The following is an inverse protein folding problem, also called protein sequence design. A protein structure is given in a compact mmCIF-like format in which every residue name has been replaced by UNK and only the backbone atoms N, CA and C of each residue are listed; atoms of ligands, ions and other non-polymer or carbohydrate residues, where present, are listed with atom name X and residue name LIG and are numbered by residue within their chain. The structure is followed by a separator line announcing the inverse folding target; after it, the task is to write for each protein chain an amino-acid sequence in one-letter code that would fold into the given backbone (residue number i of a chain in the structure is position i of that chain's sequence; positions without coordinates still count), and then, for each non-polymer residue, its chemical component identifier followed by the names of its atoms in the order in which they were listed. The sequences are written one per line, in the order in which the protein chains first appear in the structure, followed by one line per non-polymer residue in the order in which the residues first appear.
data_IF_345205411421
#
_entry.id   IF_345205411421
#
_cell.length_a   1.000
_cell.length_b   1.000
_cell.length_c   1.000
_cell.angle_alpha   90.00
_cell.angle_beta   90.00
_cell.angle_gamma   90.00
#
_symmetry.space_group_name_H-M   'P 1'
#
loop_
_entity.id
_entity.type
_entity.pdbx_description
1 polymer ?
#
# COMPACT_ATOMS: atom_id res chain seq x y z
N UNK A 1 -18.70 22.42 6.17
CA UNK A 1 -17.70 21.33 6.22
C UNK A 1 -16.83 21.63 7.46
N UNK A 2 -16.15 20.47 7.82
CA UNK A 2 -15.42 20.36 9.29
C UNK A 2 -13.84 20.82 8.99
N UNK A 3 -13.76 21.67 10.18
CA UNK A 3 -12.51 22.38 10.06
C UNK A 3 -11.08 21.47 9.61
N UNK A 4 -11.07 20.46 10.25
CA UNK A 4 -9.89 19.47 9.74
C UNK A 4 -10.12 18.99 8.09
N UNK A 5 -11.25 18.76 7.53
CA UNK A 5 -11.01 18.42 6.40
C UNK A 5 -10.50 19.36 5.27
N UNK A 6 -10.67 20.71 5.01
CA UNK A 6 -10.34 22.10 4.59
C UNK A 6 -8.92 21.54 4.58
N UNK A 7 -8.43 21.44 5.51
CA UNK A 7 -6.83 21.09 5.77
C UNK A 7 -6.30 20.16 5.18
N UNK A 8 -7.06 18.96 5.07
CA UNK A 8 -6.38 18.29 4.50
C UNK A 8 -6.40 18.10 2.54
N UNK A 9 -7.36 18.61 2.18
CA UNK A 9 -7.32 19.37 0.82
C UNK A 9 -6.42 20.48 0.81
N UNK A 10 -5.71 21.39 1.13
CA UNK A 10 -5.00 22.48 1.44
C UNK A 10 -3.33 22.04 1.46
N UNK A 11 -3.60 20.84 1.92
CA UNK A 11 -2.22 19.51 1.84
C UNK A 11 -1.96 18.90 0.69
N UNK A 12 -3.53 18.36 0.43
CA UNK A 12 -3.33 17.63 -0.70
C UNK A 12 -2.76 18.36 -2.29
N UNK A 13 -4.05 20.05 -2.28
CA UNK A 13 -3.34 20.72 -3.18
C UNK A 13 -1.71 21.21 -3.21
N UNK A 14 -1.11 21.43 -1.98
CA UNK A 14 0.47 21.33 -1.56
C UNK A 14 1.58 20.41 -2.37
N UNK A 15 0.81 18.72 -1.88
CA UNK A 15 0.90 17.70 -2.65
C UNK A 15 1.28 17.78 -4.34
N UNK A 16 0.20 18.02 -4.46
CA UNK A 16 0.25 18.17 -5.92
C UNK A 16 1.01 19.06 -6.88
N UNK A 17 1.54 20.51 -6.02
CA UNK A 17 2.21 21.44 -6.72
C UNK A 17 4.06 21.14 -6.61
N UNK A 18 4.14 20.09 -5.18
CA UNK A 18 5.11 19.14 -5.55
C UNK A 18 5.65 18.18 -6.74
N UNK A 19 4.47 18.04 -7.44
CA UNK A 19 5.06 17.07 -8.20
C UNK A 19 4.92 15.42 -7.99
N UNK A 20 4.09 14.90 -6.63
CA UNK A 20 4.69 13.92 -5.94
C UNK A 20 3.03 12.93 -6.82
N UNK A 21 4.04 11.50 -7.04
CA UNK A 21 3.13 10.69 -7.34
C UNK A 21 1.75 10.68 -7.03
N UNK A 22 0.77 9.97 -7.86
CA UNK A 22 -0.77 9.71 -7.87
C UNK A 22 -0.54 8.90 -6.33
N UNK A 23 0.18 7.77 -6.25
CA UNK A 23 0.01 6.70 -5.66
C UNK A 23 0.48 6.77 -4.24
N UNK A 24 1.49 8.50 -3.94
CA UNK A 24 1.95 8.91 -2.95
C UNK A 24 1.45 9.66 -2.35
N UNK A 25 0.23 9.99 -2.86
CA UNK A 25 -0.62 11.18 -2.55
C UNK A 25 -2.22 10.69 -1.67
N UNK A 26 -2.42 9.70 -2.49
CA UNK A 26 -3.56 8.48 -2.48
C UNK A 26 -3.03 8.00 -0.92
N UNK A 27 -2.10 7.79 -0.55
CA UNK A 27 -1.20 6.88 0.70
C UNK A 27 -1.50 8.17 1.10
N UNK A 28 -1.08 9.62 1.47
CA UNK A 28 -1.20 10.53 2.54
C UNK A 28 -2.74 10.75 2.68
N UNK A 29 -3.63 10.93 1.45
CA UNK A 29 -4.85 11.27 1.78
C UNK A 29 -5.82 10.16 2.85
N UNK A 30 -5.48 8.89 2.49
CA UNK A 30 -6.08 7.57 3.19
C UNK A 30 -5.49 7.88 4.43
N UNK A 31 -4.22 7.66 4.83
CA UNK A 31 -3.55 7.92 6.44
C UNK A 31 -4.40 9.19 6.76
N UNK A 32 -4.67 10.46 6.55
CA UNK A 32 -4.88 11.72 7.01
C UNK A 32 -6.62 11.38 7.26
N UNK A 33 -7.60 10.51 6.23
CA UNK A 33 -8.28 10.77 7.04
C UNK A 33 -8.75 9.73 7.77
N UNK A 34 -8.16 8.36 7.93
CA UNK A 34 -8.04 7.42 9.01
C UNK A 34 -7.79 8.47 10.51
N UNK A 35 -6.77 9.01 10.32
CA UNK A 35 -6.84 9.95 11.95
C UNK A 35 -7.33 10.75 12.13
N UNK A 36 -8.09 11.25 11.27
CA UNK A 36 -9.38 12.36 11.15
C UNK A 36 -10.68 11.58 11.74
N UNK A 37 -10.87 10.46 10.70
CA UNK A 37 -11.84 9.51 11.75
C UNK A 37 -11.65 9.29 13.14
N UNK A 38 -10.46 9.22 13.59
CA UNK A 38 -10.17 8.60 14.70
C UNK A 38 -10.22 9.78 15.58
N UNK A 39 -9.51 10.99 15.29
CA UNK A 39 -9.85 12.07 16.03
C UNK A 39 -11.52 12.63 16.13
N UNK A 40 -11.86 12.54 15.37
CA UNK A 40 -13.71 12.27 15.34
C UNK A 40 -14.70 11.65 16.57
N UNK A 41 -14.01 10.15 16.27
CA UNK A 41 -15.14 9.11 17.03
C UNK A 41 -14.59 8.95 18.13
N UNK A 42 -12.89 9.29 18.94
CA UNK A 42 -12.40 8.81 20.05
C UNK A 42 -12.13 10.26 20.59
N UNK A 43 -12.19 11.14 19.67
CA UNK A 43 -11.65 12.54 20.87
C UNK A 43 -12.72 13.54 20.59
N UNK A 44 -13.71 13.36 19.99
CA UNK A 44 -15.04 14.41 19.58
C UNK A 44 -13.34 15.80 19.05
N UNK A 45 -12.81 15.76 18.64
CA UNK A 45 -12.04 16.77 18.40
C UNK A 45 -11.99 17.23 16.75
N UNK A 46 -12.83 18.23 16.41
CA UNK A 46 -12.53 18.82 15.00
C UNK A 46 -11.88 20.07 14.22
N UNK A 47 -11.21 20.20 15.59
CA UNK A 47 -10.33 21.63 15.53
C UNK A 47 -8.47 20.63 14.97
N UNK A 48 -7.76 20.94 13.86
CA UNK A 48 -6.25 20.82 14.07
C UNK A 48 -5.69 21.17 15.12
N UNK A 49 -6.48 22.31 15.61
CA UNK A 49 -5.25 23.44 16.37
C UNK A 49 -5.22 23.24 17.91
N UNK A 50 -6.09 22.31 18.22
CA UNK A 50 -6.59 21.16 19.18
C UNK A 50 -5.46 20.22 19.58
N UNK A 51 -5.09 19.74 18.45
CA UNK A 51 -4.53 18.06 17.97
C UNK A 51 -3.37 18.29 18.92
N UNK A 52 -3.23 17.54 19.86
CA UNK A 52 -1.68 17.50 20.78
C UNK A 52 -0.81 16.55 20.30
N UNK A 53 0.57 16.22 20.55
CA UNK A 53 1.24 15.42 20.28
C UNK A 53 0.74 14.01 21.24
N UNK A 54 -0.08 14.02 22.21
CA UNK A 54 -0.69 12.95 22.87
C UNK A 54 -1.94 12.37 22.06
N UNK A 55 -2.58 13.19 21.49
CA UNK A 55 -3.88 12.27 20.78
C UNK A 55 -2.89 11.72 19.10
N UNK A 56 -1.54 12.00 19.11
CA UNK A 56 -1.05 11.38 18.08
C UNK A 56 -0.25 9.97 18.40
N UNK A 57 0.57 10.23 19.77
CA UNK A 57 0.67 9.18 20.54
C UNK A 57 -0.32 7.81 20.64
N UNK A 58 -1.76 8.49 21.15
CA UNK A 58 -2.48 7.31 21.47
C UNK A 58 -3.06 6.98 20.10
N UNK A 59 -3.03 7.34 18.82
CA UNK A 59 -3.64 7.29 18.08
C UNK A 59 -2.85 5.68 17.17
N UNK A 60 -1.48 6.32 17.54
CA UNK A 60 -0.67 5.02 17.08
C UNK A 60 -0.89 3.46 18.28
N UNK A 61 -0.99 3.74 19.06
CA UNK A 61 -1.57 2.78 20.44
C UNK A 61 -2.91 2.27 19.84
N UNK A 62 -4.25 3.37 19.28
CA UNK A 62 -5.15 2.94 18.94
C UNK A 62 -5.29 1.78 17.98
N UNK A 63 -4.81 2.47 16.71
CA UNK A 63 -4.28 1.48 15.36
C UNK A 63 -3.74 0.02 15.34
N UNK A 64 -2.82 0.13 16.55
CA UNK A 64 -1.64 -1.20 17.03
C UNK A 64 -3.03 -1.99 17.37
N UNK A 65 -3.87 -1.41 18.85
CA UNK A 65 -4.89 -2.20 19.33
C UNK A 65 -6.02 -2.58 18.62
N UNK A 66 -6.47 -1.97 17.87
CA UNK A 66 -7.38 -2.47 16.73
C UNK A 66 -7.03 -3.62 15.71
N UNK A 67 -5.74 -3.79 15.53
CA UNK A 67 -5.09 -5.07 14.82
C UNK A 67 -5.22 -4.94 13.27
N UNK A 68 -4.89 -5.50 12.44
CA UNK A 68 -4.50 -5.34 11.09
C UNK A 68 -5.78 -5.41 10.22
N UNK A 69 -6.12 -4.00 9.22
CA UNK A 69 -7.11 -4.54 8.85
C UNK A 69 -8.58 -4.03 9.03
N UNK A 70 -8.72 -3.68 10.15
CA UNK A 70 -9.73 -3.55 10.96
C UNK A 70 -10.64 -1.99 10.57
N UNK A 71 -9.42 -1.18 10.75
CA UNK A 71 -9.59 0.33 10.90
C UNK A 71 -10.24 0.59 8.86
N UNK A 72 -11.26 1.03 8.64
CA UNK A 72 -11.45 1.23 7.47
C UNK A 72 -12.05 2.99 7.44
N UNK A 73 -12.00 3.60 6.37
CA UNK A 73 -12.41 5.00 5.50
C UNK A 73 -13.78 4.63 5.49
N UNK A 74 -14.01 4.10 4.71
CA UNK A 74 -15.32 3.59 3.86
C UNK A 74 -15.69 2.24 4.36
N UNK A 75 -17.00 2.25 5.22
CA UNK A 75 -17.39 0.92 5.51
C UNK A 75 -17.76 0.23 3.98
N UNK A 76 -18.41 1.01 3.14
CA UNK A 76 -19.07 0.17 1.76
C UNK A 76 -17.42 -0.32 1.23
N UNK A 77 -16.21 -0.09 1.01
CA UNK A 77 -14.70 -1.07 0.83
C UNK A 77 -15.05 -2.40 1.55
N UNK A 78 -15.41 -2.90 2.70
CA UNK A 78 -15.04 -3.82 3.56
C UNK A 78 -16.05 -5.06 2.67
N UNK A 79 -17.00 -4.62 1.44
CA UNK A 79 -17.86 -5.58 0.76
C UNK A 79 -16.86 -6.27 -0.21
N UNK A 80 -15.60 -5.06 -0.61
CA UNK A 80 -15.34 -5.87 -2.01
C UNK A 80 -13.81 -6.37 -1.73
N UNK A 81 -13.40 -6.11 -0.44
CA UNK A 81 -11.49 -6.00 -0.26
C UNK A 81 -11.81 -7.63 1.05
N UNK A 82 -13.04 -7.56 1.60
CA UNK A 82 -13.04 -8.92 2.65
C UNK A 82 -11.61 -8.95 3.63
N UNK A 83 -11.33 -8.42 3.83
CA UNK A 83 -10.01 -8.04 4.87
C UNK A 83 -10.21 -9.57 5.82
N UNK A 84 -11.26 -9.92 6.28
CA UNK A 84 -11.47 -11.51 7.21
C UNK A 84 -11.00 -12.16 7.03
N UNK A 85 -10.70 -12.99 5.52
CA UNK A 85 -10.24 -13.68 4.53
C UNK A 85 -8.77 -13.41 4.67
N UNK A 86 -8.05 -12.98 5.37
CA UNK A 86 -6.50 -12.82 5.07
C UNK A 86 -6.12 -13.81 6.33
N UNK A 87 -4.70 -14.33 6.24
CA UNK A 87 -4.69 -14.75 7.46
C UNK A 87 -3.61 -14.18 8.72
N UNK A 88 -3.69 -12.73 8.57
CA UNK A 88 -3.11 -12.06 8.97
C UNK A 88 -4.16 -10.89 9.68
N UNK A 89 -5.58 -10.94 9.67
CA UNK A 89 -6.72 -10.04 9.85
C UNK A 89 -6.67 -10.05 11.22
N UNK A 90 -6.86 -8.98 11.73
CA UNK A 90 -6.79 -8.71 13.73
C UNK A 90 -5.43 -9.17 14.03
N UNK A 91 -4.79 -9.48 13.70
CA UNK A 91 -3.36 -9.46 14.40
C UNK A 91 -2.57 -7.98 15.08
N UNK A 92 -2.70 -8.34 16.64
CA UNK A 92 -1.79 -7.30 16.66
C UNK A 92 -0.69 -6.57 16.03
N UNK A 93 -1.04 -5.26 15.43
CA UNK A 93 0.62 -5.03 15.04
C UNK A 93 1.38 -4.76 16.00
N UNK A 94 2.76 -5.83 15.30
CA UNK A 94 4.12 -5.68 16.61
C UNK A 94 4.62 -4.05 17.02
N UNK A 95 5.07 -4.61 17.77
CA UNK A 95 5.72 -3.06 18.52
C UNK A 95 6.76 -2.66 17.40
N UNK A 96 6.32 -1.70 16.94
CA UNK A 96 7.72 -0.44 15.99
C UNK A 96 7.50 0.63 16.56
N UNK A 97 7.74 1.22 18.03
CA UNK A 97 7.95 2.16 18.25
C UNK A 97 7.93 3.20 17.32
N UNK A 98 7.19 3.91 16.67
CA UNK A 98 6.22 4.63 15.97
C UNK A 98 7.22 6.19 16.60
N UNK A 99 8.36 6.62 16.66
CA UNK A 99 9.17 7.71 17.17
C UNK A 99 10.14 8.24 15.55
N UNK A 100 9.19 9.79 15.33
CA UNK A 100 8.90 10.27 15.71
C UNK A 100 7.98 11.50 14.58
N UNK A 101 7.14 12.36 14.59
CA UNK A 101 6.85 13.15 13.26
C UNK A 101 7.07 14.43 13.75
N UNK A 102 7.90 14.67 14.78
CA UNK A 102 8.42 16.16 14.49
C UNK A 102 10.03 16.06 15.54
N UNK A 103 10.52 16.70 14.22
CA UNK A 103 12.23 16.79 14.18
C UNK A 103 13.30 16.41 15.36
N UNK A 104 12.85 15.55 16.82
CA UNK A 104 13.20 15.59 17.43
C UNK A 104 13.50 13.56 18.35
N UNK A 105 13.30 13.08 17.68
CA UNK A 105 13.22 11.70 18.24
C UNK A 105 13.92 10.91 16.26
N UNK A 106 14.70 9.85 16.91
CA UNK A 106 16.09 9.44 15.88
C UNK A 106 15.27 7.80 15.41
N UNK A 107 15.12 8.12 13.96
CA UNK A 107 14.53 7.07 12.84
C UNK A 107 15.04 5.48 13.61
N UNK A 108 13.83 4.75 14.01
CA UNK A 108 14.19 3.36 14.22
C UNK A 108 13.84 2.78 12.80
N UNK A 109 15.10 2.00 12.60
CA UNK A 109 15.15 1.39 11.21
C UNK A 109 14.42 -0.21 11.42
N UNK A 110 13.35 -0.48 10.78
CA UNK A 110 12.31 -1.10 10.72
C UNK A 110 13.29 -2.50 10.35
N UNK A 111 13.37 -3.52 11.20
CA UNK A 111 14.14 -4.91 10.87
C UNK A 111 13.06 -5.09 9.51
N UNK A 112 13.34 -5.10 8.57
CA UNK A 112 12.63 -5.78 7.29
C UNK A 112 12.65 -7.08 7.39
N UNK A 113 11.86 -7.89 7.79
CA UNK A 113 11.17 -9.50 7.64
C UNK A 113 11.59 -10.12 6.33
N UNK A 114 12.43 -10.54 5.84
CA UNK A 114 12.88 -11.17 4.67
C UNK A 114 11.80 -11.67 4.17
N UNK A 115 11.23 -11.23 3.26
CA UNK A 115 9.91 -12.87 2.58
C UNK A 115 10.79 -13.78 1.92
N UNK A 116 9.89 -14.75 2.49
CA UNK A 116 10.27 -16.08 1.76
C UNK A 116 10.24 -15.86 0.52
N UNK A 117 11.07 -16.33 -0.04
CA UNK A 117 11.94 -16.96 -1.10
C UNK A 117 10.93 -18.21 -1.74
N UNK A 118 10.86 -18.06 -2.80
CA UNK A 118 9.65 -19.48 -3.43
C UNK A 118 10.80 -20.70 -4.19
N UNK A 119 10.99 -21.70 -3.66
CA UNK A 119 12.50 -22.46 -4.22
C UNK A 119 11.09 -22.92 -6.15
N UNK A 120 12.07 -23.56 -6.68
CA UNK A 120 11.42 -23.40 -7.86
C UNK A 120 10.75 -24.95 -8.29
N UNK A 121 10.72 -25.61 -6.97
CA UNK A 121 9.14 -26.49 -6.96
C UNK A 121 8.32 -26.07 -6.78
N UNK A 122 8.08 -25.52 -5.96
CA UNK A 122 6.70 -24.17 -6.11
C UNK A 122 6.55 -23.58 -6.86
N UNK A 123 7.21 -22.90 -7.83
CA UNK A 123 6.82 -22.38 -8.69
C UNK A 123 6.96 -22.82 -10.37
N UNK A 124 6.85 -24.42 -9.74
CA UNK A 124 6.61 -25.08 -11.17
C UNK A 124 5.22 -26.08 -10.28
N UNK A 125 5.12 -26.04 -9.47
CA UNK A 125 3.68 -26.27 -9.21
C UNK A 125 2.91 -24.69 -9.10
N UNK A 126 2.60 -23.97 -9.05
CA UNK A 126 2.13 -22.68 -9.71
C UNK A 126 1.79 -23.05 -10.99
N UNK A 127 2.57 -22.88 -11.89
CA UNK A 127 2.61 -23.02 -13.26
C UNK A 127 1.53 -24.10 -14.15
N UNK A 128 1.86 -25.51 -13.10
CA UNK A 128 1.30 -26.48 -13.22
C UNK A 128 -0.55 -26.18 -13.24
N UNK A 129 -0.83 -25.35 -12.41
CA UNK A 129 -2.19 -24.70 -12.24
C UNK A 129 -3.01 -24.14 -13.34
N UNK A 130 -2.38 -23.65 -14.03
CA UNK A 130 -2.49 -22.62 -14.87
C UNK A 130 -2.97 -23.36 -16.67
N UNK A 131 -4.01 -22.83 -16.48
CA UNK A 131 -5.30 -23.74 -17.53
C UNK A 131 -4.75 -23.25 -18.99
N UNK A 132 -3.99 -23.38 -19.95
CA UNK A 132 -3.33 -23.17 -21.34
C UNK A 132 -4.53 -23.03 -22.41
N UNK A 133 -4.92 -24.13 -22.32
CA UNK A 133 -7.00 -23.79 -22.83
C UNK A 133 -7.30 -22.31 -22.91
N UNK A 134 -7.18 -21.63 -22.07
CA UNK A 134 -8.05 -20.08 -21.97
C UNK A 134 -7.02 -19.03 -21.79
N UNK A 135 -7.48 -18.11 -22.75
CA UNK A 135 -6.41 -16.75 -23.63
C UNK A 135 -5.88 -15.86 -21.75
N UNK A 136 -6.67 -15.82 -21.12
CA UNK A 136 -6.24 -15.09 -20.15
C UNK A 136 -5.75 -15.70 -18.83
N UNK A 137 -5.64 -17.02 -19.23
CA UNK A 137 -4.80 -17.81 -17.81
C UNK A 137 -3.23 -17.64 -18.75
N UNK A 138 -3.16 -18.64 -20.29
CA UNK A 138 -2.08 -18.36 -21.14
C UNK A 138 -1.47 -17.01 -20.83
N UNK A 139 -1.79 -15.50 -21.01
CA UNK A 139 -1.28 -14.38 -20.86
C UNK A 139 -1.30 -14.21 -19.38
N UNK A 140 -1.60 -14.99 -17.91
CA UNK A 140 -0.73 -14.62 -17.17
C UNK A 140 0.43 -15.64 -16.73
N UNK A 141 -0.03 -16.69 -17.26
CA UNK A 141 1.19 -17.62 -17.21
C UNK A 141 2.64 -16.95 -18.07
N UNK A 142 2.54 -16.53 -19.45
CA UNK A 142 3.46 -15.57 -19.84
C UNK A 142 4.20 -14.00 -19.31
N UNK A 143 2.91 -13.72 -18.69
CA UNK A 143 3.64 -12.03 -17.83
C UNK A 143 4.34 -13.13 -16.14
N UNK A 144 4.25 -14.19 -15.75
CA UNK A 144 4.49 -14.99 -14.58
C UNK A 144 5.85 -15.23 -14.98
N UNK A 145 6.26 -16.04 -16.19
CA UNK A 145 7.44 -16.66 -16.52
C UNK A 145 8.27 -15.09 -17.05
N UNK A 146 7.83 -14.11 -17.41
CA UNK A 146 8.35 -13.05 -18.25
C UNK A 146 8.85 -12.29 -17.03
N UNK A 147 8.41 -12.12 -15.68
CA UNK A 147 8.65 -11.45 -14.61
C UNK A 147 10.19 -12.29 -13.85
N UNK A 148 10.00 -13.68 -13.81
CA UNK A 148 11.24 -14.34 -13.41
C UNK A 148 12.30 -14.06 -14.29
N UNK A 149 11.83 -14.12 -15.41
CA UNK A 149 13.10 -14.11 -16.56
C UNK A 149 14.19 -13.20 -16.72
N UNK A 150 13.18 -11.86 -16.45
CA UNK A 150 13.55 -10.48 -16.81
C UNK A 150 13.97 -10.06 -15.34
N UNK A 151 13.35 -10.31 -14.37
CA UNK A 151 13.54 -9.38 -12.72
C UNK A 151 12.81 -8.13 -13.18
N UNK A 152 11.90 -7.64 -13.89
CA UNK A 152 11.18 -6.67 -14.17
C UNK A 152 9.97 -6.34 -12.86
N UNK A 153 9.95 -5.33 -12.55
CA UNK A 153 8.85 -4.90 -11.79
C UNK A 153 7.41 -5.07 -12.53
N UNK A 154 6.18 -5.41 -11.43
CA UNK A 154 4.99 -5.84 -12.44
C UNK A 154 3.96 -4.74 -12.83
N UNK A 155 4.56 -3.50 -12.37
CA UNK A 155 3.09 -2.26 -12.72
C UNK A 155 4.05 -2.41 -14.62
N UNK A 156 5.65 -2.31 -14.46
CA UNK A 156 6.52 -2.00 -16.08
C UNK A 156 5.88 -3.49 -16.88
N UNK A 157 5.91 -4.79 -16.56
CA UNK A 157 5.36 -6.01 -17.38
C UNK A 157 4.02 -5.32 -18.16
N UNK A 158 3.06 -4.57 -17.13
CA UNK A 158 1.92 -4.48 -17.27
C UNK A 158 1.77 -3.46 -18.49
N UNK A 159 2.50 -2.65 -18.26
CA UNK A 159 2.85 -1.09 -19.32
C UNK A 159 3.34 -1.30 -20.55
N UNK A 160 4.23 -2.75 -20.80
CA UNK A 160 4.99 -3.12 -22.13
C UNK A 160 3.78 -3.01 -22.94
N UNK A 161 4.30 -2.44 -24.35
CA UNK A 161 3.53 -1.96 -25.59
C UNK A 161 4.25 -2.95 -26.72
N UNK A 162 3.40 -3.28 -27.85
CA UNK A 162 4.25 -4.24 -28.85
C UNK A 162 4.98 -3.51 -29.31
N UNK A 163 5.51 -2.25 -29.94
CA UNK A 163 6.18 -2.03 -30.08
C UNK A 163 7.39 -1.43 -29.11
N UNK A 164 7.62 -1.79 -28.09
CA UNK A 164 8.57 -2.33 -27.02
C UNK A 164 8.94 -3.32 -26.88
N UNK A 165 9.31 -4.19 -27.77
CA UNK A 165 9.33 -5.81 -27.45
C UNK A 165 10.16 -6.19 -29.31
N UNK A 166 11.35 -6.38 -29.32
CA UNK A 166 11.81 -7.09 -30.09
C UNK A 166 12.23 -8.79 -29.89
N UNK A 167 11.35 -9.27 -31.05
CA UNK A 167 11.35 -10.78 -30.75
C UNK A 167 12.31 -10.97 -30.73
N UNK A 168 13.47 -10.81 -32.72
CA UNK A 168 14.50 -11.60 -32.90
C UNK A 168 15.42 -10.94 -32.18
N UNK A 169 15.36 -10.10 -31.40
CA UNK A 169 16.93 -9.72 -30.42
C UNK A 169 16.35 -10.15 -29.37
N UNK A 170 15.33 -10.91 -29.05
CA UNK A 170 15.15 -11.20 -27.75
C UNK A 170 14.97 -10.38 -26.70
N UNK A 171 14.57 -9.16 -26.55
CA UNK A 171 14.72 -7.41 -25.76
C UNK A 171 13.23 -6.94 -25.75
N UNK A 172 13.25 -6.90 -24.20
CA UNK A 172 11.96 -5.60 -24.04
C UNK A 172 12.82 -4.24 -23.80
N UNK A 173 12.46 -3.01 -24.25
CA UNK A 173 12.70 -1.52 -23.46
C UNK A 173 11.50 -1.50 -23.15
N UNK A 174 12.05 -1.20 -21.35
CA UNK A 174 11.27 -1.08 -20.64
C UNK A 174 11.84 0.31 -20.26
N UNK A 175 10.60 1.29 -19.43
CA UNK A 175 10.67 2.75 -19.06
C UNK A 175 10.93 2.66 -17.48
N UNK A 176 11.87 2.33 -16.90
CA UNK A 176 12.04 2.79 -16.16
C UNK A 176 11.68 3.86 -15.49
N UNK A 177 11.46 4.02 -14.15
CA UNK A 177 11.46 5.29 -13.25
C UNK A 177 12.46 5.82 -12.83
#
# INVERSE_FOLDING_TARGET
MKSIQIKIEEFMIYSQSKNLSRKTMMSYEQTLKLFCKYLLEEKSLEDVAKVTEKDIREYIIYTRDSGKYTIVTKKETLKNNTPEARDDYGTKVSLIPVNNYTRNINQIKTERKPKKFITDEQFSELLRHIDTTKFHEVRDFVCVQLLLDSGMSISECLEIKVQNIDINSGIIMVCGK
#
